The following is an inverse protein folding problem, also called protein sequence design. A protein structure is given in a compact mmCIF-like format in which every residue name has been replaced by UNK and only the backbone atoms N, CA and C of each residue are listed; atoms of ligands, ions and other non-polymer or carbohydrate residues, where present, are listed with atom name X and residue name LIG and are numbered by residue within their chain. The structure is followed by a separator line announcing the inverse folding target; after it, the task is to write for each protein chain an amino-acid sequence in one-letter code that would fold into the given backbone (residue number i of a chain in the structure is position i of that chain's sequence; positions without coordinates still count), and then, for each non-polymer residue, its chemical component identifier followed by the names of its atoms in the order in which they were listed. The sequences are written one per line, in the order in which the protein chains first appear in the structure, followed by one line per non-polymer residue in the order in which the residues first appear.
data_IF_758549938487
#
_entry.id   IF_758549938487
#
_cell.length_a   1.000
_cell.length_b   1.000
_cell.length_c   1.000
_cell.angle_alpha   90.00
_cell.angle_beta   90.00
_cell.angle_gamma   90.00
#
_symmetry.space_group_name_H-M   'P 1'
#
loop_
_entity.id
_entity.type
_entity.pdbx_description
1 polymer ?
#
# COMPACT_ATOMS: atom_id res chain seq x y z
N UNK A 1 12.77 -4.11 -17.11
CA UNK A 1 11.41 -4.69 -17.12
C UNK A 1 11.17 -5.93 -16.08
N UNK A 2 11.58 -6.39 -16.32
CA UNK A 2 11.78 -8.37 -15.17
C UNK A 2 11.78 -7.82 -13.77
N UNK A 3 12.52 -6.62 -13.12
CA UNK A 3 11.99 -6.78 -11.51
C UNK A 3 10.62 -5.87 -11.63
N UNK A 4 10.26 -5.14 -12.21
CA UNK A 4 8.71 -4.70 -12.12
C UNK A 4 7.72 -5.46 -12.28
N UNK A 5 7.94 -6.72 -13.22
CA UNK A 5 6.90 -7.72 -13.27
C UNK A 5 7.39 -8.53 -11.96
N UNK A 6 8.35 -9.13 -11.93
CA UNK A 6 8.46 -10.01 -10.68
C UNK A 6 7.67 -9.60 -9.16
N UNK A 7 8.28 -8.22 -8.90
CA UNK A 7 7.58 -7.48 -8.01
C UNK A 7 5.96 -7.28 -7.69
N UNK A 8 5.29 -6.81 -9.00
CA UNK A 8 3.91 -7.43 -9.26
C UNK A 8 3.59 -8.34 -9.00
N UNK A 9 3.64 -9.19 -9.65
CA UNK A 9 3.52 -10.89 -9.28
C UNK A 9 3.62 -11.00 -7.70
N UNK A 10 4.70 -11.21 -6.94
CA UNK A 10 5.14 -11.37 -6.03
C UNK A 10 3.59 -10.85 -4.83
N UNK A 11 4.21 -9.44 -5.40
CA UNK A 11 2.60 -8.73 -4.11
C UNK A 11 1.39 -8.72 -4.67
N UNK A 12 0.79 -9.39 -6.09
CA UNK A 12 0.01 -9.90 -6.13
C UNK A 12 -0.90 -11.46 -5.26
N UNK A 13 0.31 -12.09 -5.53
CA UNK A 13 0.59 -13.03 -5.03
C UNK A 13 0.04 -12.97 -2.95
N UNK A 14 0.93 -11.95 -2.36
CA UNK A 14 0.75 -11.63 -1.07
C UNK A 14 -0.72 -11.39 -0.85
N UNK A 15 -1.42 -10.69 -1.95
CA UNK A 15 -2.31 -10.01 -1.62
C UNK A 15 -3.42 -11.30 -1.49
N UNK A 16 -3.29 -12.03 -2.02
CA UNK A 16 -4.91 -13.03 -2.31
C UNK A 16 -4.36 -13.78 -1.12
N UNK A 17 -2.81 -14.14 -0.89
CA UNK A 17 -2.65 -14.88 1.04
C UNK A 17 -3.60 -14.12 1.83
N UNK A 18 -3.22 -12.99 1.99
CA UNK A 18 -3.74 -12.10 2.47
C UNK A 18 -5.66 -12.14 2.80
N UNK A 19 -5.92 -12.27 1.80
CA UNK A 19 -7.56 -12.49 1.62
C UNK A 19 -7.95 -13.23 2.12
N UNK A 20 -7.00 -14.72 1.92
CA UNK A 20 -7.33 -15.93 2.69
C UNK A 20 -6.93 -16.04 4.13
N UNK A 21 -5.92 -15.26 4.81
CA UNK A 21 -5.65 -14.95 5.90
C UNK A 21 -6.43 -14.73 6.91
N UNK A 22 -7.26 -13.25 6.39
CA UNK A 22 -8.08 -12.59 7.01
C UNK A 22 -9.48 -13.66 7.16
N UNK A 23 -9.70 -14.46 5.98
CA UNK A 23 -11.23 -14.84 5.35
C UNK A 23 -12.11 -13.39 5.06
N UNK A 24 -11.45 -12.26 4.35
CA UNK A 24 -12.00 -11.27 4.03
C UNK A 24 -11.33 -10.91 3.00
N UNK A 25 -11.75 -10.05 2.38
CA UNK A 25 -11.36 -8.95 1.32
C UNK A 25 -11.87 -7.65 0.54
N UNK A 26 -12.70 -7.13 1.97
CA UNK A 26 -13.40 -6.05 1.59
C UNK A 26 -12.28 -4.75 2.19
N UNK A 27 -12.86 -3.34 2.46
CA UNK A 27 -11.94 -2.10 2.98
C UNK A 27 -11.77 -2.47 3.90
N UNK A 28 -12.25 -3.38 4.91
CA UNK A 28 -12.32 -3.25 6.01
C UNK A 28 -10.88 -4.08 6.59
N UNK A 29 -10.83 -5.06 5.34
CA UNK A 29 -9.61 -6.00 5.16
C UNK A 29 -8.22 -5.05 5.41
N UNK A 30 -8.39 -3.92 4.83
CA UNK A 30 -7.31 -2.84 4.46
C UNK A 30 -6.99 -2.53 6.00
N UNK A 31 -7.93 -1.92 6.69
CA UNK A 31 -7.95 -1.10 7.99
C UNK A 31 -7.36 -2.20 8.80
N UNK A 32 -7.52 -3.58 8.66
CA UNK A 32 -6.89 -4.54 9.76
C UNK A 32 -5.70 -4.18 9.07
N UNK A 33 -5.29 -4.82 7.92
CA UNK A 33 -3.83 -5.11 7.73
C UNK A 33 -3.24 -3.58 7.93
N UNK A 34 -3.58 -2.17 8.25
CA UNK A 34 -2.75 -0.90 8.79
C UNK A 34 -2.20 -1.22 9.68
N UNK A 35 -2.76 -2.12 10.59
CA UNK A 35 -2.40 -2.34 11.97
C UNK A 35 -0.61 -2.77 12.14
N UNK A 36 -1.13 -3.95 11.77
CA UNK A 36 0.76 -4.69 11.63
C UNK A 36 1.60 -3.72 10.20
N UNK A 37 1.06 -3.27 9.45
CA UNK A 37 1.90 -2.51 8.52
C UNK A 37 2.75 -1.23 9.42
N UNK A 38 1.80 -0.22 10.39
CA UNK A 38 2.20 0.88 10.53
C UNK A 38 2.54 0.41 12.57
N UNK A 39 3.28 -0.83 12.54
CA UNK A 39 3.55 -1.25 14.17
C UNK A 39 4.63 -0.31 14.44
N UNK A 40 5.29 -0.23 15.06
CA UNK A 40 6.49 0.34 15.94
C UNK A 40 7.17 1.38 15.05
N UNK A 41 5.97 2.02 14.70
CA UNK A 41 6.29 3.52 13.92
C UNK A 41 6.56 3.28 12.23
N UNK A 42 6.65 2.01 11.67
CA UNK A 42 7.14 2.35 10.49
C UNK A 42 6.27 2.59 9.43
N UNK A 43 4.65 2.91 9.61
CA UNK A 43 4.39 4.09 9.08
C UNK A 43 2.91 4.89 10.15
N UNK A 44 3.15 6.21 9.84
CA UNK A 44 2.52 7.35 10.82
C UNK A 44 1.02 7.37 9.52
N UNK A 45 0.03 7.22 10.31
CA UNK A 45 -1.08 6.95 9.14
C UNK A 45 -1.86 8.06 9.39
N UNK A 46 -2.94 9.10 8.94
CA UNK A 46 -3.67 9.87 9.09
C UNK A 46 -5.03 9.39 7.85
N UNK A 47 -6.01 9.26 8.75
CA UNK A 47 -7.60 8.39 7.99
C UNK A 47 -7.54 9.96 7.66
N UNK A 48 -8.53 9.85 6.41
CA UNK A 48 -9.56 11.03 6.23
C UNK A 48 -10.95 10.33 5.30
N UNK A 49 -10.66 9.43 5.41
CA UNK A 49 -12.26 8.51 5.10
C UNK A 49 -11.96 7.20 5.69
N UNK A 50 -13.35 6.56 6.25
CA UNK A 50 -13.54 5.33 6.57
C UNK A 50 -14.84 4.61 6.37
N UNK A 51 -15.31 4.35 5.48
CA UNK A 51 -16.40 3.65 4.84
C UNK A 51 -16.52 2.39 3.81
N UNK A 52 -18.16 1.56 3.81
CA UNK A 52 -17.58 0.46 3.37
C UNK A 52 -16.99 0.16 1.96
N UNK A 53 -17.41 0.84 1.07
CA UNK A 53 -17.21 1.20 -0.20
C UNK A 53 -16.17 2.59 -0.73
N UNK A 54 -15.96 3.16 0.03
CA UNK A 54 -14.54 4.26 0.10
C UNK A 54 -13.75 4.17 1.65
N UNK A 55 -12.25 4.38 0.93
CA UNK A 55 -11.65 4.28 1.99
C UNK A 55 -9.95 5.06 1.71
N UNK A 56 -10.23 6.19 3.03
CA UNK A 56 -9.05 7.09 2.49
C UNK A 56 -7.90 7.32 3.49
N UNK A 57 -6.42 7.30 3.32
CA UNK A 57 -5.84 6.89 4.24
C UNK A 57 -4.71 7.69 3.81
N UNK A 58 -3.68 8.83 4.01
CA UNK A 58 -2.44 9.85 4.00
C UNK A 58 -1.13 8.76 4.98
N UNK A 59 -0.42 8.49 4.64
CA UNK A 59 0.84 8.26 5.12
C UNK A 59 1.85 9.27 5.04
N UNK A 60 1.95 10.00 6.18
CA UNK A 60 2.85 11.44 6.85
C UNK A 60 4.43 10.62 7.01
N UNK A 61 4.42 9.75 7.37
CA UNK A 61 5.68 9.11 7.48
C UNK A 61 5.85 7.45 7.04
N UNK A 62 6.99 7.36 6.54
CA UNK A 62 7.16 5.86 6.17
C UNK A 62 8.65 5.37 6.17
N UNK A 63 9.02 4.73 6.96
CA UNK A 63 10.16 4.12 7.15
C UNK A 63 11.34 3.44 6.26
N UNK A 64 10.50 3.09 5.30
CA UNK A 64 10.94 2.83 4.10
C UNK A 64 11.79 3.65 3.49
N UNK A 65 10.79 4.82 3.31
CA UNK A 65 12.20 6.30 2.46
C UNK A 65 12.97 6.29 3.19
N UNK A 66 13.04 6.67 4.64
CA UNK A 66 14.03 6.92 5.59
C UNK A 66 14.96 6.00 5.41
N UNK A 67 14.73 4.66 4.90
CA UNK A 67 15.74 3.33 4.89
C UNK A 67 15.99 3.75 3.18
N UNK A 68 16.05 3.93 2.21
CA UNK A 68 16.48 4.19 1.40
C UNK A 68 16.93 5.34 0.57
N UNK A 69 16.66 6.61 2.02
CA UNK A 69 17.61 7.65 1.64
C UNK A 69 18.78 7.16 2.34
N UNK A 70 19.21 6.79 3.14
CA UNK A 70 19.82 6.48 4.49
C UNK A 70 20.91 5.40 3.47
N UNK A 71 20.57 4.67 2.87
CA UNK A 71 21.42 3.69 1.70
C UNK A 71 21.70 4.13 0.60
N UNK A 72 21.26 4.96 0.49
CA UNK A 72 21.35 6.48 -1.08
C UNK A 72 21.30 5.47 -2.24
N UNK A 73 19.81 4.75 -2.01
CA UNK A 73 18.99 4.06 -3.00
C UNK A 73 17.36 4.21 -3.26
N UNK A 74 17.05 5.64 -2.83
CA UNK A 74 15.73 6.62 -3.12
C UNK A 74 15.30 6.28 -4.48
N UNK A 75 16.00 6.36 -5.31
CA UNK A 75 15.80 5.96 -6.76
C UNK A 75 14.63 4.57 -7.09
N UNK A 76 15.62 3.85 -6.38
CA UNK A 76 15.00 2.27 -6.15
C UNK A 76 13.49 2.16 -6.04
N UNK A 77 13.95 3.04 -4.41
CA UNK A 77 12.36 2.45 -3.57
C UNK A 77 10.96 2.44 -3.95
N UNK A 78 10.58 3.37 -5.37
CA UNK A 78 9.26 3.64 -5.75
C UNK A 78 9.24 2.26 -6.49
N UNK A 79 9.96 1.44 -6.97
CA UNK A 79 10.19 0.29 -7.77
C UNK A 79 9.99 -1.06 -6.67
N UNK A 80 10.92 -0.83 -5.71
CA UNK A 80 10.82 -2.16 -4.81
C UNK A 80 9.82 -2.36 -3.57
N UNK A 81 9.80 -1.17 -3.24
CA UNK A 81 8.52 -1.11 -2.29
C UNK A 81 7.38 -0.72 -2.57
N UNK A 82 7.00 0.53 -3.07
CA UNK A 82 5.66 1.56 -3.31
C UNK A 82 5.20 1.06 -4.27
N UNK A 83 5.39 0.25 -5.33
CA UNK A 83 5.13 -0.16 -6.81
C UNK A 83 4.84 -1.52 -6.40
N UNK A 84 4.75 -2.00 -4.84
CA UNK A 84 3.75 -3.41 -4.49
C UNK A 84 2.65 -3.09 -4.13
N UNK A 85 2.36 -1.92 -3.49
CA UNK A 85 0.85 -1.56 -3.18
C UNK A 85 -0.16 -1.92 -4.37
N UNK A 86 -0.38 -1.42 -5.20
CA UNK A 86 -1.36 -1.50 -6.39
C UNK A 86 -1.66 -2.75 -6.09
N UNK A 87 -0.78 -3.62 -7.23
CA UNK A 87 -0.58 -5.25 -7.26
C UNK A 87 -1.30 -5.66 -6.23
N UNK A 88 -0.72 -5.91 -4.85
CA UNK A 88 -1.36 -6.07 -3.23
C UNK A 88 -2.94 -6.68 -3.41
N UNK A 89 -3.03 -4.77 -3.21
CA UNK A 89 -4.54 -4.67 -3.14
C UNK A 89 -5.38 -5.44 -4.38
N UNK A 90 -4.83 -5.56 -6.05
CA UNK A 90 -5.43 -5.73 -6.60
C UNK A 90 -5.86 -7.64 -6.49
N UNK A 91 -4.93 -8.04 -5.72
CA UNK A 91 -4.78 -9.09 -5.61
C UNK A 91 -5.85 -9.64 -4.75
N UNK A 92 -5.78 -9.06 -3.27
CA UNK A 92 -6.70 -9.34 -2.26
C UNK A 92 -8.20 -9.07 -3.24
N UNK A 93 -8.61 -8.20 -3.93
CA UNK A 93 -9.80 -8.30 -4.26
C UNK A 93 -9.67 -7.28 -5.81
N UNK A 94 -9.63 -7.78 -6.55
CA UNK A 94 -9.94 -7.40 -8.13
C UNK A 94 -10.68 -5.97 -7.93
N UNK A 95 -12.07 -6.00 -7.72
CA UNK A 95 -12.78 -5.29 -7.61
C UNK A 95 -12.52 -3.84 -6.41
N UNK A 96 -11.38 -4.11 -5.77
CA UNK A 96 -10.92 -2.94 -5.13
C UNK A 96 -9.68 -2.05 -6.12
N UNK A 97 -10.16 -0.77 -6.12
CA UNK A 97 -9.33 0.37 -6.91
C UNK A 97 -8.44 1.03 -5.84
N UNK A 98 -7.59 0.76 -6.28
CA UNK A 98 -6.46 2.09 -5.20
C UNK A 98 -5.95 2.88 -6.31
N UNK A 99 -5.98 4.44 -5.89
CA UNK A 99 -5.80 5.35 -6.41
C UNK A 99 -4.25 5.90 -5.48
N UNK A 100 -3.60 6.52 -6.00
CA UNK A 100 -2.38 7.57 -5.01
C UNK A 100 -1.88 8.06 -6.08
N UNK A 101 -1.71 9.24 -5.72
CA UNK A 101 -1.28 10.53 -7.23
C UNK A 101 -0.14 11.23 -6.40
N UNK A 102 0.48 11.12 -5.36
CA UNK A 102 1.52 11.34 -4.22
C UNK A 102 2.27 10.14 -3.48
N UNK A 103 3.68 10.16 -3.53
CA UNK A 103 4.24 9.59 -2.52
C UNK A 103 5.38 10.29 -1.79
N UNK A 104 5.96 9.96 -0.57
CA UNK A 104 7.01 10.32 0.34
C UNK A 104 7.87 10.12 -0.32
N UNK A 105 8.27 8.83 -0.94
CA UNK A 105 9.41 8.27 -1.93
C UNK A 105 9.56 9.22 -2.96
N UNK A 106 9.11 9.34 -3.70
CA UNK A 106 8.79 10.91 -4.45
C UNK A 106 9.31 11.80 -4.06
N UNK A 107 8.49 13.23 -4.17
CA UNK A 107 8.59 14.89 -3.66
C UNK A 107 7.02 15.17 -3.04
N UNK A 108 6.49 13.83 -3.14
CA UNK A 108 4.75 14.61 -2.31
C UNK A 108 5.16 14.58 -0.79
N UNK A 109 4.40 15.24 -0.01
CA UNK A 109 4.16 15.36 1.09
C UNK A 109 3.66 14.30 2.41
N UNK A 110 2.82 13.47 1.60
CA UNK A 110 2.20 12.19 2.17
C UNK A 110 2.01 11.38 1.27
N UNK A 111 1.70 10.12 1.37
CA UNK A 111 1.36 9.07 0.06
C UNK A 111 0.12 9.29 0.76
N UNK A 112 -1.08 9.81 -0.54
CA UNK A 112 -2.39 9.47 -0.39
C UNK A 112 -3.28 8.61 -0.82
N UNK A 113 -3.28 7.74 -0.10
CA UNK A 113 -4.25 6.69 -0.96
C UNK A 113 -5.45 6.76 -0.62
N UNK A 114 -6.52 6.21 -2.00
CA UNK A 114 -7.94 6.45 -1.77
C UNK A 114 -8.17 4.83 -2.57
N UNK A 115 -9.08 4.06 -1.78
CA UNK A 115 -9.78 2.93 -2.12
C UNK A 115 -11.20 2.90 -2.37
N UNK A 116 -11.23 2.70 -3.49
CA UNK A 116 -12.88 2.34 -3.99
C UNK A 116 -13.45 0.75 -4.13
N UNK A 117 -14.34 0.43 -3.43
CA UNK A 117 -14.84 -1.45 -3.73
C UNK A 117 -16.17 -0.70 -4.73
N UNK A 118 -15.32 -1.26 -5.86
CA UNK A 118 -16.68 -1.39 -7.32
C UNK A 118 -17.69 -2.72 -6.85
N UNK A 119 -19.29 -2.36 -7.84
CA UNK A 119 -20.16 -3.09 -7.51
C UNK A 119 -19.52 -4.62 -8.02
#
# INVERSE_FOLDING_TARGET
EIVKKVIYDIAFNEGQEYAEFFGRNDLQAIRMQMEPWSSNGALKLAWSGDGKKHLCEDVLDCQYVSMYERIGMKDLGAILSCGRDEPFYKGMNSKIKMTRTRTLMETGKCCDFVFDLEE
#
